data_IF_721244944900
#
_entry.id   IF_721244944900
#
_cell.length_a   1.000
_cell.length_b   1.000
_cell.length_c   1.000
_cell.angle_alpha   90.00
_cell.angle_beta   90.00
_cell.angle_gamma   90.00
#
_symmetry.space_group_name_H-M   'P 1'
#
loop_
_entity.id
_entity.type
_entity.pdbx_description
1 polymer ?
#
# COMPACT_ATOMS: atom_id res chain seq x y z
N UNK A 1 13.58 18.38 -23.21
CA UNK A 1 13.78 17.19 -23.21
C UNK A 1 12.65 16.62 -21.98
N UNK A 2 12.13 15.35 -22.27
CA UNK A 2 11.09 14.87 -21.24
C UNK A 2 11.46 14.79 -19.73
N UNK A 3 11.28 15.21 -18.96
CA UNK A 3 11.71 14.82 -17.25
C UNK A 3 11.52 13.06 -17.25
N UNK A 4 12.51 12.77 -16.36
CA UNK A 4 12.43 11.18 -16.04
C UNK A 4 11.29 11.08 -15.08
N UNK A 5 11.31 9.84 -15.33
CA UNK A 5 9.83 9.59 -14.51
C UNK A 5 10.43 8.62 -13.53
N UNK A 6 10.72 9.11 -12.21
CA UNK A 6 11.19 8.40 -10.96
C UNK A 6 9.48 7.65 -10.38
N UNK A 7 9.77 6.62 -10.09
CA UNK A 7 8.29 6.23 -9.65
C UNK A 7 8.22 5.64 -8.43
N UNK A 8 7.86 5.55 -7.10
CA UNK A 8 7.53 4.44 -6.49
C UNK A 8 6.58 3.56 -6.50
N UNK A 9 6.47 2.44 -6.11
CA UNK A 9 5.60 1.07 -6.20
C UNK A 9 4.89 1.13 -4.49
N UNK A 10 4.05 1.90 -4.62
CA UNK A 10 3.22 1.15 -2.83
C UNK A 10 1.78 0.19 -3.62
N UNK A 11 2.46 -1.10 -2.44
CA UNK A 11 1.67 -2.45 -2.40
C UNK A 11 0.19 -1.76 -0.93
N UNK A 12 -1.17 -1.43 -1.53
CA UNK A 12 -2.06 -0.93 -0.78
C UNK A 12 -2.91 -1.56 -0.55
N UNK A 13 -2.60 -2.73 0.98
CA UNK A 13 -4.24 -3.78 1.38
C UNK A 13 -2.91 -3.98 2.50
N UNK A 14 -3.77 -4.79 3.49
CA UNK A 14 -3.55 -5.55 4.45
C UNK A 14 -3.48 -7.61 4.00
N UNK A 15 -4.40 -7.22 2.88
CA UNK A 15 -5.12 -8.77 2.30
C UNK A 15 -3.34 -9.48 1.68
N UNK A 16 -3.04 -8.80 1.51
CA UNK A 16 -1.92 -9.30 -0.04
C UNK A 16 -1.05 -10.61 0.29
N UNK A 17 -0.27 -11.58 -0.52
CA UNK A 17 0.73 -11.83 0.03
C UNK A 17 0.29 -13.72 0.54
N UNK A 18 -0.79 -13.47 1.48
CA UNK A 18 -0.99 -14.79 2.38
C UNK A 18 -2.14 -15.32 2.31
N UNK A 19 -2.63 -16.31 2.49
CA UNK A 19 -3.86 -16.68 2.59
C UNK A 19 -4.25 -17.32 4.04
N UNK A 20 -2.94 -17.80 4.71
CA UNK A 20 -3.40 -18.20 5.67
C UNK A 20 -2.28 -17.34 6.50
N UNK A 21 -2.38 -17.62 7.90
CA UNK A 21 -0.80 -17.59 8.73
C UNK A 21 0.34 -18.05 8.66
N UNK A 22 1.17 -16.64 8.29
CA UNK A 22 2.43 -17.25 8.25
C UNK A 22 3.29 -16.78 9.24
N UNK A 23 3.89 -17.77 10.00
CA UNK A 23 4.54 -17.49 10.98
C UNK A 23 6.46 -17.39 11.00
N UNK A 24 6.61 -17.51 9.61
CA UNK A 24 8.35 -17.67 9.12
C UNK A 24 8.45 -15.95 8.22
N UNK A 25 7.17 -15.07 8.16
CA UNK A 25 7.75 -13.65 7.86
C UNK A 25 7.84 -12.44 8.80
N UNK A 26 8.14 -13.07 10.39
CA UNK A 26 7.75 -11.90 10.86
C UNK A 26 7.05 -10.87 10.86
N UNK A 27 6.25 -10.97 10.47
CA UNK A 27 4.48 -10.38 10.10
C UNK A 27 3.15 -10.30 11.07
N UNK A 28 3.37 -11.99 11.12
CA UNK A 28 2.01 -12.24 11.93
C UNK A 28 2.50 -12.43 12.92
N UNK A 29 2.25 -11.38 13.92
CA UNK A 29 1.82 -11.92 15.53
C UNK A 29 0.55 -13.22 15.64
N UNK A 30 1.18 -14.23 16.65
CA UNK A 30 -0.15 -14.83 16.80
C UNK A 30 -1.32 -14.44 17.29
N UNK A 31 -2.52 -15.12 16.25
CA UNK A 31 -3.19 -14.66 15.83
C UNK A 31 -4.57 -13.63 15.21
N UNK A 32 -3.36 -12.98 14.22
CA UNK A 32 -3.67 -12.05 13.38
C UNK A 32 -4.84 -12.70 12.24
N UNK A 33 -6.06 -12.23 11.87
CA UNK A 33 -7.07 -12.68 11.21
C UNK A 33 -6.13 -12.28 9.87
N UNK A 34 -5.65 -13.78 9.04
CA UNK A 34 -5.39 -13.62 7.38
C UNK A 34 -5.83 -12.57 6.23
N UNK A 35 -7.14 -12.03 6.78
CA UNK A 35 -7.71 -11.42 5.83
C UNK A 35 -8.75 -10.19 7.11
N UNK A 36 -8.83 -9.06 6.77
CA UNK A 36 -9.19 -7.84 7.09
C UNK A 36 -10.69 -7.65 5.78
N UNK A 37 -11.91 -7.10 6.20
CA UNK A 37 -13.08 -6.72 5.84
C UNK A 37 -12.77 -5.32 5.56
N UNK A 38 -11.82 -4.55 6.53
CA UNK A 38 -12.25 -3.18 6.31
C UNK A 38 -10.34 -2.76 5.73
N UNK A 39 -10.53 -2.21 4.87
CA UNK A 39 -8.58 -1.41 4.76
C UNK A 39 -8.36 -0.45 5.67
N UNK A 40 -7.13 -0.98 6.17
CA UNK A 40 -6.49 -0.08 7.26
C UNK A 40 -5.84 1.21 6.61
N UNK A 41 -6.66 2.48 6.83
CA UNK A 41 -5.80 3.61 6.33
C UNK A 41 -5.76 4.63 7.23
N UNK A 42 -4.76 5.64 7.08
CA UNK A 42 -3.76 5.88 7.75
C UNK A 42 -3.12 7.51 7.42
N UNK A 43 -4.10 8.80 7.48
CA UNK A 43 -3.72 10.01 6.66
C UNK A 43 -2.28 10.63 7.03
N UNK A 44 -2.33 10.47 8.71
CA UNK A 44 -1.08 11.07 8.79
C UNK A 44 0.75 10.17 8.30
N UNK A 45 0.42 8.67 8.44
CA UNK A 45 1.23 7.82 7.51
C UNK A 45 1.65 8.39 6.41
N UNK A 46 -0.06 8.91 5.71
CA UNK A 46 0.00 8.62 4.21
C UNK A 46 0.71 9.96 3.85
N UNK A 47 0.65 11.17 4.78
CA UNK A 47 1.11 12.30 4.30
C UNK A 47 2.76 12.80 4.14
N UNK A 48 3.15 11.93 5.19
CA UNK A 48 4.72 11.77 5.48
C UNK A 48 5.50 10.66 4.73
N UNK A 49 4.61 9.75 4.33
CA UNK A 49 5.22 9.01 3.21
C UNK A 49 5.56 9.97 1.69
N UNK A 50 4.34 10.51 0.77
CA UNK A 50 4.17 11.28 0.31
C UNK A 50 5.10 12.49 0.31
N UNK A 51 5.08 13.20 1.12
CA UNK A 51 6.37 14.58 1.21
C UNK A 51 7.90 13.98 1.68
N UNK A 52 8.03 12.56 1.86
CA UNK A 52 9.31 12.07 2.09
C UNK A 52 9.80 11.80 0.62
N UNK A 53 8.75 10.85 -0.20
CA UNK A 53 9.30 10.60 -1.78
C UNK A 53 9.27 11.63 -2.67
N UNK A 54 8.43 12.67 -2.31
CA UNK A 54 8.66 14.14 -3.20
C UNK A 54 10.12 14.27 -2.79
N UNK A 55 10.88 14.49 -1.50
CA UNK A 55 11.87 15.11 -1.01
C UNK A 55 12.93 14.70 -1.47
N UNK A 56 12.91 12.99 -1.84
CA UNK A 56 13.95 12.44 -2.37
C UNK A 56 13.92 12.29 -3.86
N UNK A 57 12.84 12.91 -4.23
CA UNK A 57 12.98 13.32 -6.00
C UNK A 57 12.23 11.89 -7.04
N UNK A 58 11.41 10.94 -6.36
CA UNK A 58 10.21 10.60 -6.91
C UNK A 58 9.48 11.43 -7.40
N UNK A 59 8.26 11.30 -8.60
CA UNK A 59 7.86 12.15 -9.28
C UNK A 59 6.66 11.29 -9.86
N UNK A 60 6.50 10.55 -9.41
CA UNK A 60 5.34 9.27 -9.67
C UNK A 60 5.31 8.36 -8.33
N UNK A 61 3.98 7.83 -8.38
CA UNK A 61 3.50 7.17 -7.36
C UNK A 61 2.73 6.16 -8.23
N UNK A 62 2.80 4.66 -8.10
CA UNK A 62 2.30 3.96 -8.57
C UNK A 62 1.48 2.79 -7.26
N UNK A 63 0.54 2.91 -7.55
CA UNK A 63 -0.85 2.25 -6.38
C UNK A 63 -1.18 1.21 -7.16
N UNK A 64 -0.61 -0.05 -6.42
CA UNK A 64 -1.54 -1.28 -6.24
C UNK A 64 -2.19 -1.49 -5.13
N UNK A 65 -3.43 -1.23 -5.86
CA UNK A 65 -4.55 -1.59 -4.27
C UNK A 65 -4.89 -3.20 -4.55
N UNK A 66 -4.72 -3.88 -3.45
CA UNK A 66 -4.89 -5.38 -3.23
C UNK A 66 -6.35 -6.05 -2.79
N UNK A 67 -6.93 -5.17 -2.16
CA UNK A 67 -8.08 -5.28 -2.11
C UNK A 67 -9.27 -4.89 -3.08
N UNK A 68 -10.16 -5.75 -3.00
CA UNK A 68 -11.66 -5.90 -4.13
C UNK A 68 -12.99 -4.49 -3.41
N UNK A 69 -12.97 -3.54 -4.53
CA UNK A 69 -13.39 -2.04 -4.06
C UNK A 69 -14.29 -1.94 -5.11
N UNK A 70 -15.63 -1.60 -4.46
CA UNK A 70 -16.71 -0.63 -5.50
C UNK A 70 -16.37 0.15 -5.53
N UNK A 71 -15.96 1.17 -6.75
CA UNK A 71 -15.93 2.20 -6.94
C UNK A 71 -17.15 3.06 -6.87
N UNK A 72 -17.86 4.32 -6.46
CA UNK A 72 -18.69 4.88 -6.75
C UNK A 72 -18.65 5.56 -8.25
N UNK A 73 -17.85 5.65 -9.18
CA UNK A 73 -17.34 5.69 -10.55
C UNK A 73 -15.99 5.01 -11.28
N UNK A 74 -16.03 5.14 -12.14
CA UNK A 74 -14.62 4.08 -12.74
C UNK A 74 -13.30 5.28 -12.80
N UNK A 75 -12.77 4.95 -11.89
CA UNK A 75 -11.48 5.31 -11.10
C UNK A 75 -10.61 6.60 -12.17
#
# INVERSE_FOLDING_TARGET
MKEMIWSYLIHFSTNMWSDRPVSHRGTSLPGEPIYRDTLHWDEEVWDDVVAHLAKTGYNTLIIDVGDGFVYESHP
#
